data_IF_491471498190
#
_entry.id   IF_491471498190
#
_cell.length_a   1.000
_cell.length_b   1.000
_cell.length_c   1.000
_cell.angle_alpha   90.00
_cell.angle_beta   90.00
_cell.angle_gamma   90.00
#
_symmetry.space_group_name_H-M   'P 1'
#
loop_
_entity.id
_entity.type
_entity.pdbx_description
1 polymer ?
#
# COMPACT_ATOMS: atom_id res chain seq x y z
N UNK A 1 -23.62 12.23 -21.80
CA UNK A 1 -22.25 13.25 -22.18
C UNK A 1 -21.35 12.73 -22.15
N UNK A 2 -20.16 12.12 -22.76
CA UNK A 2 -18.93 11.58 -22.28
C UNK A 2 -17.79 12.47 -22.16
N UNK A 3 -17.13 12.28 -21.00
CA UNK A 3 -16.04 13.04 -20.46
C UNK A 3 -14.83 13.01 -21.53
N UNK A 4 -15.37 14.02 -22.70
CA UNK A 4 -14.29 14.57 -23.46
C UNK A 4 -13.05 14.85 -22.77
N UNK A 5 -12.36 13.91 -22.70
CA UNK A 5 -10.98 14.29 -22.19
C UNK A 5 -9.69 15.44 -22.84
N UNK A 6 -10.23 16.45 -22.52
CA UNK A 6 -9.24 17.74 -23.22
C UNK A 6 -8.52 17.20 -23.58
N UNK A 7 -7.84 17.72 -24.64
CA UNK A 7 -6.35 17.26 -25.47
C UNK A 7 -5.49 18.12 -24.48
N UNK A 8 -5.49 19.35 -24.29
CA UNK A 8 -4.77 20.61 -23.33
C UNK A 8 -4.43 19.44 -21.73
N UNK A 9 -4.96 19.00 -21.18
CA UNK A 9 -5.22 18.30 -20.12
C UNK A 9 -4.11 16.69 -20.28
N UNK A 10 -4.38 16.19 -21.16
CA UNK A 10 -3.52 14.98 -21.88
C UNK A 10 -1.74 15.82 -22.19
N UNK A 11 -1.97 17.02 -22.23
CA UNK A 11 -0.14 17.30 -23.33
C UNK A 11 0.18 17.92 -21.43
N UNK A 12 -0.51 18.13 -20.73
CA UNK A 12 -0.20 18.57 -19.11
C UNK A 12 0.18 17.50 -18.54
N UNK A 13 -0.44 16.30 -18.55
CA UNK A 13 -0.12 14.85 -18.47
C UNK A 13 1.60 14.24 -19.16
N UNK A 14 1.01 14.63 -20.03
CA UNK A 14 2.43 14.04 -20.94
C UNK A 14 3.82 15.04 -20.36
N UNK A 15 3.39 16.38 -19.99
CA UNK A 15 4.75 17.54 -19.54
C UNK A 15 4.97 16.90 -18.22
N UNK A 16 3.91 16.26 -17.69
CA UNK A 16 3.89 16.00 -15.90
C UNK A 16 5.32 14.85 -15.68
N UNK A 17 4.44 13.77 -16.53
CA UNK A 17 5.11 13.21 -17.16
C UNK A 17 6.36 12.73 -17.10
N UNK A 18 7.16 13.75 -18.57
CA UNK A 18 8.57 14.14 -18.43
C UNK A 18 9.61 14.64 -17.70
N UNK A 19 9.14 15.50 -16.78
CA UNK A 19 9.38 16.33 -15.95
C UNK A 19 10.12 15.98 -14.37
N UNK A 20 8.90 14.85 -14.11
CA UNK A 20 9.07 13.91 -13.03
C UNK A 20 9.51 12.90 -13.45
N UNK A 21 11.06 11.73 -12.39
CA UNK A 21 11.21 10.84 -12.66
C UNK A 21 9.60 9.76 -12.22
N UNK A 22 10.15 8.51 -12.78
CA UNK A 22 9.09 7.63 -12.23
C UNK A 22 9.48 7.19 -10.71
N UNK A 23 8.58 6.98 -10.25
CA UNK A 23 8.76 7.24 -8.83
C UNK A 23 8.38 5.18 -8.33
N UNK A 24 9.90 5.62 -7.56
CA UNK A 24 10.52 3.49 -7.44
C UNK A 24 10.15 3.71 -5.64
N UNK A 25 9.52 2.97 -5.30
CA UNK A 25 9.44 2.97 -4.24
C UNK A 25 10.97 2.33 -3.72
N UNK A 26 10.86 2.74 -2.12
CA UNK A 26 12.46 2.55 -1.52
C UNK A 26 13.44 2.54 -2.16
N UNK A 27 13.74 3.50 -3.47
CA UNK A 27 15.17 4.00 -3.98
C UNK A 27 14.76 5.65 -4.36
N UNK A 28 13.27 5.85 -4.42
CA UNK A 28 13.16 7.76 -4.09
C UNK A 28 12.59 7.71 -2.69
N UNK A 29 13.11 8.93 -2.78
CA UNK A 29 12.25 9.59 -1.04
C UNK A 29 10.97 9.99 -1.84
N UNK A 30 9.43 9.56 -0.87
CA UNK A 30 8.31 9.32 -1.71
C UNK A 30 7.89 11.27 -1.11
N UNK A 31 8.61 11.32 -0.20
CA UNK A 31 8.29 12.89 0.18
C UNK A 31 8.81 14.09 -0.60
N UNK A 32 9.99 14.14 -0.82
CA UNK A 32 10.42 15.21 -2.21
C UNK A 32 10.14 14.55 -3.13
N UNK A 33 9.86 13.55 -3.82
CA UNK A 33 9.42 13.33 -4.90
C UNK A 33 7.95 13.65 -5.65
N UNK A 34 7.01 13.18 -4.19
CA UNK A 34 5.73 13.91 -4.25
C UNK A 34 5.54 15.09 -4.43
N UNK A 35 6.18 15.82 -3.08
CA UNK A 35 6.21 17.38 -3.75
C UNK A 35 6.56 18.24 -4.28
N UNK A 36 7.52 17.92 -5.33
CA UNK A 36 7.57 17.69 -6.82
C UNK A 36 6.35 17.40 -7.65
N UNK A 37 5.70 16.14 -7.79
CA UNK A 37 4.43 16.04 -8.29
C UNK A 37 3.66 16.99 -8.14
N UNK A 38 3.08 17.33 -6.82
CA UNK A 38 2.07 18.27 -6.44
C UNK A 38 2.05 18.92 -6.74
N UNK A 39 3.79 20.27 -6.98
CA UNK A 39 3.69 21.10 -7.48
C UNK A 39 3.22 21.72 -9.14
N UNK A 40 3.39 20.58 -9.61
CA UNK A 40 3.52 20.60 -11.51
C UNK A 40 1.85 20.12 -11.54
N UNK A 41 1.53 19.45 -11.16
CA UNK A 41 0.20 18.65 -10.82
C UNK A 41 -1.03 19.36 -10.95
N UNK A 42 -0.83 20.68 -9.55
CA UNK A 42 -1.32 21.70 -9.36
C UNK A 42 -1.46 22.56 -10.74
N UNK A 43 -0.38 22.84 -11.51
CA UNK A 43 -0.70 23.63 -12.32
C UNK A 43 -1.64 23.66 -13.48
N UNK A 44 -1.86 21.70 -13.52
CA UNK A 44 -2.34 21.65 -14.20
C UNK A 44 -4.13 21.40 -14.26
N UNK A 45 -4.42 21.93 -12.91
CA UNK A 45 -6.11 22.11 -12.70
C UNK A 45 -6.81 20.64 -12.98
N UNK A 46 -6.29 19.54 -12.64
CA UNK A 46 -6.62 18.50 -12.65
C UNK A 46 -8.01 17.76 -11.73
N UNK A 47 -8.95 17.39 -12.06
CA UNK A 47 -9.71 16.64 -10.94
C UNK A 47 -9.17 15.77 -10.39
N UNK A 48 -9.87 15.01 -9.13
CA UNK A 48 -9.70 13.77 -8.66
C UNK A 48 -8.67 12.91 -9.19
N UNK A 49 -9.79 12.21 -10.14
CA UNK A 49 -9.22 11.17 -10.82
C UNK A 49 -8.76 11.43 -12.20
N UNK A 50 -8.36 12.43 -12.53
CA UNK A 50 -7.32 13.20 -13.10
C UNK A 50 -5.56 12.35 -12.47
N UNK A 51 -5.24 13.22 -11.59
CA UNK A 51 -4.42 13.18 -10.87
C UNK A 51 -4.21 12.08 -9.94
N UNK A 52 -5.28 11.14 -9.68
CA UNK A 52 -5.08 9.11 -9.24
C UNK A 52 -4.60 8.86 -10.72
N UNK A 53 -5.12 9.55 -12.28
CA UNK A 53 -4.35 8.99 -13.42
C UNK A 53 -3.04 9.25 -13.63
N UNK A 54 -2.91 9.86 -13.18
CA UNK A 54 -1.35 10.81 -13.68
C UNK A 54 -0.62 10.38 -12.84
N UNK A 55 -0.75 10.27 -11.41
CA UNK A 55 -0.08 9.16 -10.44
C UNK A 55 0.83 7.79 -10.92
N UNK A 56 -0.74 6.68 -11.35
CA UNK A 56 -0.31 5.98 -11.69
C UNK A 56 0.66 5.44 -13.48
N UNK A 57 0.37 6.70 -13.74
CA UNK A 57 0.95 7.00 -15.02
C UNK A 57 2.93 7.01 -14.79
N UNK A 58 3.07 7.04 -13.42
CA UNK A 58 4.68 7.35 -13.02
C UNK A 58 4.78 6.24 -12.44
N UNK A 59 4.08 5.22 -11.85
CA UNK A 59 4.23 4.19 -11.40
C UNK A 59 5.23 2.99 -12.62
N UNK A 60 5.89 2.17 -12.44
CA UNK A 60 6.57 1.13 -13.45
C UNK A 60 5.69 -0.48 -12.36
N UNK A 61 6.02 -0.62 -11.39
CA UNK A 61 5.61 -1.67 -10.27
C UNK A 61 4.30 -2.29 -10.96
N UNK A 62 3.90 -3.10 -11.45
CA UNK A 62 2.54 -3.48 -11.64
C UNK A 62 2.02 -3.68 -10.27
N UNK A 63 2.50 -4.29 -9.28
CA UNK A 63 1.92 -4.63 -7.74
C UNK A 63 1.57 -3.14 -6.81
N UNK A 64 2.49 -2.22 -7.66
CA UNK A 64 2.46 -0.93 -7.18
C UNK A 64 0.74 -0.36 -7.93
N UNK A 65 0.48 -0.40 -9.07
CA UNK A 65 -0.62 0.06 -9.58
C UNK A 65 -1.18 0.05 -9.58
N UNK A 66 -1.44 -2.05 -8.81
CA UNK A 66 -2.66 -2.42 -8.27
C UNK A 66 -3.11 -2.26 -6.97
N UNK A 67 -2.05 -2.10 -6.39
CA UNK A 67 -2.68 -1.61 -4.85
C UNK A 67 -2.68 0.08 -4.88
N UNK A 68 -2.90 0.73 -5.68
CA UNK A 68 -3.31 2.30 -6.35
C UNK A 68 -4.55 2.39 -6.36
N UNK A 69 -4.56 1.33 -7.47
CA UNK A 69 -5.81 1.71 -7.79
C UNK A 69 -7.40 0.91 -7.32
N UNK A 70 -6.69 -0.20 -5.96
CA UNK A 70 -7.71 -0.61 -4.73
C UNK A 70 -7.84 0.40 -3.70
N UNK A 71 -6.99 0.98 -3.50
CA UNK A 71 -6.90 1.74 -2.05
C UNK A 71 -7.04 3.40 -2.37
N UNK A 72 -6.90 3.62 -3.72
CA UNK A 72 -7.79 5.42 -4.23
C UNK A 72 -9.01 5.16 -4.50
N UNK A 73 -9.61 4.60 -4.57
CA UNK A 73 -10.77 4.21 -5.13
C UNK A 73 -12.06 4.75 -4.31
N UNK A 74 -11.75 5.16 -3.07
CA UNK A 74 -12.23 5.98 -1.95
C UNK A 74 -12.01 7.49 -2.21
N UNK A 75 -10.95 7.38 -2.33
CA UNK A 75 -9.77 9.14 -2.05
C UNK A 75 -10.98 10.32 -2.83
N UNK A 76 -12.01 11.04 -2.79
CA UNK A 76 -13.19 11.49 -3.22
C UNK A 76 -12.11 13.12 -3.50
N UNK A 77 -11.21 13.09 -2.33
CA UNK A 77 -10.85 14.92 -2.70
C UNK A 77 -9.65 14.88 -3.53
N UNK A 78 -8.78 15.62 -3.52
CA UNK A 78 -7.06 15.65 -3.90
C UNK A 78 -6.41 15.88 -2.79
N UNK A 79 -6.96 16.45 -1.41
CA UNK A 79 -5.96 16.06 -0.39
C UNK A 79 -6.06 14.31 0.08
N UNK A 80 -7.30 13.69 0.11
CA UNK A 80 -7.47 12.53 0.53
C UNK A 80 -6.10 11.39 -0.79
N UNK A 81 -6.17 12.46 -1.80
CA UNK A 81 -5.19 11.56 -2.55
C UNK A 81 -3.41 11.75 -2.05
N UNK A 82 -3.67 12.59 -1.55
CA UNK A 82 -1.99 13.53 -1.38
C UNK A 82 -1.66 12.55 -0.01
N UNK A 83 -2.60 12.60 1.35
CA UNK A 83 -2.34 11.73 2.13
C UNK A 83 -2.38 10.36 2.22
N UNK A 84 -3.34 9.43 1.17
CA UNK A 84 -2.98 7.66 0.85
C UNK A 84 -1.71 7.90 0.56
N UNK A 85 -1.05 8.82 -0.81
CA UNK A 85 0.51 8.51 -1.02
C UNK A 85 1.42 9.02 -0.13
N UNK A 86 1.67 10.32 1.01
CA UNK A 86 2.72 10.05 1.49
C UNK A 86 2.67 9.45 2.88
N UNK A 87 1.09 8.67 3.50
CA UNK A 87 1.60 8.02 4.39
C UNK A 87 1.86 6.69 4.15
N UNK A 88 2.04 6.20 2.53
CA UNK A 88 2.46 4.83 2.62
C UNK A 88 3.81 4.95 2.12
N UNK A 89 4.15 6.11 1.56
CA UNK A 89 5.44 6.44 0.78
C UNK A 89 6.27 8.12 1.84
N UNK A 90 5.47 8.67 1.82
CA UNK A 90 6.45 9.96 2.29
C UNK A 90 6.65 9.72 3.70
N UNK A 91 6.96 8.37 3.71
CA UNK A 91 7.48 7.85 5.48
C UNK A 91 9.31 8.11 5.66
N UNK A 92 9.98 8.61 6.51
CA UNK A 92 11.58 8.41 6.39
C UNK A 92 11.72 7.38 6.49
N UNK A 93 13.41 7.06 5.88
CA UNK A 93 13.93 5.89 6.61
C UNK A 93 13.96 5.55 7.98
N UNK A 94 13.79 6.17 8.75
CA UNK A 94 14.07 6.02 9.95
C UNK A 94 12.63 5.30 10.46
N UNK A 95 11.34 6.11 10.32
CA UNK A 95 9.93 5.41 10.39
C UNK A 95 10.03 4.07 9.68
N UNK A 96 10.28 3.80 8.34
CA UNK A 96 10.40 2.47 8.30
C UNK A 96 11.39 1.63 8.42
N UNK A 97 12.30 1.59 9.25
CA UNK A 97 13.28 1.07 9.96
C UNK A 97 12.75 0.72 11.59
N UNK A 98 11.81 1.55 11.83
CA UNK A 98 11.26 1.84 13.47
C UNK A 98 9.82 0.37 13.06
N UNK A 99 9.22 0.83 12.12
CA UNK A 99 8.42 -0.52 11.63
C UNK A 99 9.04 -1.96 11.49
N UNK A 100 10.40 -1.65 10.95
CA UNK A 100 10.74 -3.32 10.50
C UNK A 100 11.14 -3.95 12.05
N UNK A 101 11.32 -3.45 13.04
CA UNK A 101 11.82 -3.65 14.46
C UNK A 101 10.59 -3.69 14.92
N UNK A 102 9.49 -3.17 14.34
CA UNK A 102 8.17 -3.22 15.78
C UNK A 102 7.22 -4.66 15.10
N UNK A 103 7.44 -4.84 13.85
CA UNK A 103 7.10 -6.25 13.28
C UNK A 103 7.73 -7.66 14.16
N UNK A 104 8.65 -7.83 14.18
CA UNK A 104 9.19 -8.36 15.14
C UNK A 104 8.26 -8.86 16.07
N UNK A 105 7.75 -7.84 16.71
CA UNK A 105 7.20 -7.91 18.62
C UNK A 105 5.59 -7.84 17.59
N UNK A 106 5.25 -7.66 16.24
CA UNK A 106 3.46 -8.04 16.47
C UNK A 106 3.62 -9.51 16.08
N UNK A 107 2.97 -10.10 17.29
CA UNK A 107 2.60 -11.43 17.03
C UNK A 107 1.04 -11.86 17.66
N UNK A 108 0.24 -12.62 17.42
CA UNK A 108 -0.69 -13.13 17.89
C UNK A 108 -0.27 -14.28 18.87
N UNK A 109 -0.81 -14.02 20.02
CA UNK A 109 -0.97 -14.95 21.24
C UNK A 109 -2.20 -15.49 21.29
N UNK A 110 -2.12 -16.58 22.29
CA UNK A 110 -3.60 -17.28 22.38
C UNK A 110 -4.19 -16.55 23.46
N UNK A 111 -5.53 -16.38 23.52
CA UNK A 111 -6.40 -15.41 23.36
C UNK A 111 -6.49 -13.86 23.13
N UNK A 112 -5.82 -13.48 22.30
CA UNK A 112 -5.28 -12.20 22.26
C UNK A 112 -6.40 -11.71 21.20
N UNK A 113 -6.93 -10.59 21.32
CA UNK A 113 -7.84 -10.21 20.24
C UNK A 113 -7.29 -10.04 18.70
N UNK A 114 -8.06 -11.04 17.96
CA UNK A 114 -7.63 -11.32 16.62
C UNK A 114 -7.77 -9.71 15.63
N UNK A 115 -8.92 -8.87 16.10
CA UNK A 115 -8.99 -8.31 14.91
C UNK A 115 -8.15 -6.85 15.23
N UNK A 116 -7.79 -6.29 16.45
CA UNK A 116 -6.69 -5.47 16.96
C UNK A 116 -5.28 -6.07 16.40
N UNK A 117 -5.23 -7.57 16.52
CA UNK A 117 -3.80 -8.14 15.65
C UNK A 117 -3.78 -7.76 14.18
N UNK A 118 -4.97 -8.28 13.56
CA UNK A 118 -5.14 -7.50 11.99
C UNK A 118 -4.64 -6.59 11.87
N UNK A 119 -5.21 -5.82 12.46
CA UNK A 119 -5.34 -3.45 12.74
C UNK A 119 -3.96 -3.48 13.07
N UNK A 120 -2.98 -4.15 13.88
CA UNK A 120 -1.62 -3.52 14.37
C UNK A 120 -0.99 -4.46 13.29
N UNK A 121 -0.76 -5.06 12.50
CA UNK A 121 -0.47 -5.98 11.80
C UNK A 121 -0.23 -5.43 10.34
N UNK A 122 -1.71 -5.07 9.76
CA UNK A 122 -1.84 -4.03 8.77
C UNK A 122 -1.05 -2.55 8.61
N UNK A 123 -1.00 -2.01 10.05
CA UNK A 123 -0.52 -0.87 9.76
C UNK A 123 1.04 -0.73 10.22
N UNK A 124 1.64 -1.77 10.86
CA UNK A 124 2.96 -1.99 10.79
C UNK A 124 3.32 -2.11 9.24
N UNK A 125 2.23 -2.94 8.64
CA UNK A 125 2.97 -3.93 7.35
C UNK A 125 2.71 -2.05 6.39
N UNK A 126 1.94 -1.32 6.41
CA UNK A 126 1.63 -0.54 5.77
C UNK A 126 2.71 0.65 5.68
N UNK A 127 3.62 0.70 6.58
CA UNK A 127 4.54 1.18 7.01
C UNK A 127 6.24 0.84 6.29
N UNK A 128 6.36 -0.53 6.40
CA UNK A 128 7.26 -1.60 5.62
C UNK A 128 6.77 -1.39 4.35
N UNK A 129 6.03 -1.37 3.73
CA UNK A 129 5.83 -1.50 2.36
C UNK A 129 6.32 -0.25 1.20
N UNK A 130 7.31 0.64 1.87
CA UNK A 130 7.92 1.55 1.17
C UNK A 130 8.82 0.81 -0.07
N UNK A 131 8.91 -0.54 0.59
CA UNK A 131 9.88 -1.09 -0.55
C UNK A 131 9.26 -2.02 -1.14
N UNK A 132 8.85 -2.01 -2.68
CA UNK A 132 8.32 -2.84 -3.61
C UNK A 132 8.60 -4.13 -3.88
N UNK A 133 10.05 -4.47 -3.46
CA UNK A 133 10.83 -5.72 -3.87
C UNK A 133 10.13 -6.61 -2.95
N UNK A 134 9.20 -6.04 -1.69
CA UNK A 134 8.41 -6.89 -0.77
C UNK A 134 7.14 -7.34 -0.97
N UNK A 135 7.45 -8.27 -2.36
CA UNK A 135 6.09 -8.96 -2.71
C UNK A 135 5.09 -9.22 -1.64
N UNK A 136 3.81 -9.83 -2.37
CA UNK A 136 2.79 -10.37 -2.37
C UNK A 136 2.94 -11.50 -0.86
N UNK A 137 3.55 -12.01 -1.75
CA UNK A 137 4.08 -13.49 -0.66
C UNK A 137 4.77 -13.16 0.59
N UNK A 138 5.52 -12.17 0.51
CA UNK A 138 6.33 -11.78 1.80
C UNK A 138 5.17 -11.36 2.47
N UNK A 139 3.81 -10.97 2.45
CA UNK A 139 2.49 -10.41 2.84
C UNK A 139 2.08 -11.78 4.06
N UNK A 140 2.13 -13.05 2.94
CA UNK A 140 1.31 -13.95 3.62
C UNK A 140 2.13 -14.81 4.40
N UNK A 141 3.50 -15.11 4.05
CA UNK A 141 4.93 -15.67 4.73
C UNK A 141 5.31 -14.67 5.80
N UNK A 142 4.98 -13.14 6.36
CA UNK A 142 4.68 -12.81 7.55
C UNK A 142 3.95 -12.91 8.56
N UNK A 143 2.93 -12.58 7.82
CA UNK A 143 1.56 -12.65 8.56
C UNK A 143 1.50 -14.52 9.33
N UNK A 144 1.73 -15.53 8.36
CA UNK A 144 1.77 -17.18 9.16
C UNK A 144 3.19 -16.79 10.02
N UNK A 145 4.52 -16.07 9.81
CA UNK A 145 4.88 -16.52 10.67
C UNK A 145 4.82 -15.49 12.25
N UNK A 146 4.15 -14.33 11.93
CA UNK A 146 3.38 -13.63 13.29
C UNK A 146 2.35 -14.40 14.45
N UNK A 147 1.93 -15.79 13.66
CA UNK A 147 0.68 -16.88 14.27
C UNK A 147 1.57 -17.41 15.41
N UNK A 148 0.99 -17.86 16.24
CA UNK A 148 1.85 -18.76 17.77
C UNK A 148 1.66 -20.29 16.92
N UNK A 149 2.70 -21.02 16.98
CA UNK A 149 3.06 -22.14 16.31
C UNK A 149 1.66 -23.43 15.78
N UNK A 150 0.91 -23.72 16.80
CA UNK A 150 -0.31 -24.54 17.32
C UNK A 150 -1.41 -23.95 15.79
N UNK A 151 -1.38 -22.38 15.46
CA UNK A 151 -2.16 -21.90 14.20
C UNK A 151 -1.89 -22.14 12.98
N UNK A 152 0.18 -22.00 13.06
CA UNK A 152 0.40 -22.39 11.63
C UNK A 152 0.33 -23.77 11.72
N UNK A 153 0.68 -24.71 12.64
CA UNK A 153 0.67 -25.91 11.85
C UNK A 153 -0.67 -25.96 11.41
N UNK A 154 -1.96 -25.71 11.66
CA UNK A 154 -3.54 -26.20 11.27
C UNK A 154 -3.60 -25.53 9.84
N UNK A 155 -2.66 -24.32 9.34
CA UNK A 155 -2.77 -23.71 8.36
C UNK A 155 -2.03 -24.23 7.03
N UNK A 156 -0.69 -24.79 7.78
CA UNK A 156 -0.05 -25.71 6.93
C UNK A 156 -0.39 -26.80 6.28
N UNK A 157 -1.28 -27.66 7.32
CA UNK A 157 -2.15 -28.83 6.94
C UNK A 157 -3.00 -28.55 5.81
N UNK A 158 -3.53 -27.03 5.92
CA UNK A 158 -5.33 -26.80 5.60
C UNK A 158 -4.60 -26.87 3.67
N UNK A 159 -3.91 -25.73 3.54
CA UNK A 159 -3.65 -25.18 1.98
C UNK A 159 -2.31 -24.21 1.90
N UNK A 160 -2.20 -23.56 0.82
CA UNK A 160 -0.85 -22.56 0.31
C UNK A 160 -2.04 -21.67 -0.24
N UNK A 161 -2.13 -20.46 0.90
CA UNK A 161 -2.70 -19.31 0.28
C UNK A 161 -2.11 -18.42 -0.19
N UNK A 162 -3.00 -17.96 -1.72
CA UNK A 162 -2.62 -16.91 -2.09
C UNK A 162 -3.37 -16.05 -2.26
N UNK A 163 -4.70 -16.09 -1.08
CA UNK A 163 -5.65 -14.87 -1.16
C UNK A 163 -5.59 -13.93 0.34
N UNK A 164 -5.25 -12.99 0.18
CA UNK A 164 -4.73 -12.63 1.87
C UNK A 164 -6.63 -12.36 2.30
N UNK A 165 -7.44 -12.02 2.12
CA UNK A 165 -8.49 -11.89 2.47
C UNK A 165 -9.10 -13.16 3.03
N UNK A 166 -9.24 -14.49 2.53
CA UNK A 166 -9.42 -15.63 2.34
C UNK A 166 -8.40 -16.57 4.00
N UNK A 167 -7.13 -15.82 3.65
CA UNK A 167 -6.27 -16.00 5.34
C UNK A 167 -6.83 -15.40 6.18
N UNK A 168 -6.95 -14.12 6.47
CA UNK A 168 -7.31 -13.42 7.31
C UNK A 168 -8.90 -14.16 7.77
N UNK A 169 -9.56 -14.57 7.11
CA UNK A 169 -10.56 -15.05 7.76
C UNK A 169 -10.70 -16.81 8.06
N UNK A 170 -9.83 -17.32 8.02
CA UNK A 170 -9.51 -18.77 8.09
C UNK A 170 -8.50 -18.88 9.73
N UNK A 171 -7.70 -17.69 8.99
CA UNK A 171 -7.16 -17.14 11.26
C UNK A 171 -7.72 -17.09 11.93
N UNK A 172 -8.75 -16.30 11.54
CA UNK A 172 -9.90 -15.71 12.87
C UNK A 172 -10.53 -16.61 13.23
N UNK A 173 -11.28 -17.52 11.82
CA UNK A 173 -11.64 -18.57 12.58
C UNK A 173 -11.03 -19.93 13.14
N UNK A 174 -10.10 -20.19 13.06
CA UNK A 174 -9.31 -20.99 14.06
C UNK A 174 -8.81 -20.56 15.39
N UNK A 175 -8.19 -19.50 14.86
CA UNK A 175 -8.23 -18.88 16.62
C UNK A 175 -9.17 -18.82 17.56
N UNK A 176 -10.56 -18.15 17.10
CA UNK A 176 -11.73 -18.34 17.95
C UNK A 176 -12.29 -19.38 18.09
N UNK A 177 -11.71 -20.65 17.71
CA UNK A 177 -11.68 -22.20 18.14
C UNK A 177 -11.08 -22.78 19.48
N UNK A 178 -9.86 -21.90 19.45
CA UNK A 178 -8.88 -22.18 20.48
C UNK A 178 -8.89 -21.50 22.09
#
# INVERSE_FOLDING_TARGET
MGDAVRFDKLKQIRKVKRVTMVFIPGKTNGQVWYATFKAKADVGNLNVNEKKLLLVGHFEDPDLILWWNENSASATTSDEVDTLFLEVHGSTGVTQAYAVYNMADVRLNLGDNYDKFVERFVNIRFYIQANPNRRRNDRISSFINALYPELREELEIEQIYTDWDQLKRRVGYLHAKQ
#
